data_IF_410705769228
#
_entry.id   IF_410705769228
#
_cell.length_a   1.000
_cell.length_b   1.000
_cell.length_c   1.000
_cell.angle_alpha   90.00
_cell.angle_beta   90.00
_cell.angle_gamma   90.00
#
_symmetry.space_group_name_H-M   'P 1'
#
loop_
_entity.id
_entity.type
_entity.pdbx_description
1 polymer ?
#
# COMPACT_ATOMS: atom_id res chain seq x y z
N UNK A 1 -21.51 -21.06 -27.53
CA UNK A 1 -20.08 -20.96 -28.14
C UNK A 1 -19.27 -20.62 -26.70
N UNK A 2 -18.73 -21.52 -26.05
CA UNK A 2 -17.63 -21.86 -25.13
C UNK A 2 -16.30 -21.46 -25.86
N UNK A 3 -15.98 -20.17 -25.45
CA UNK A 3 -14.47 -19.55 -25.52
C UNK A 3 -14.07 -20.46 -25.07
N UNK A 4 -13.25 -21.03 -25.42
CA UNK A 4 -12.44 -21.70 -25.17
C UNK A 4 -10.78 -20.90 -25.03
N UNK A 5 -10.99 -19.79 -24.32
CA UNK A 5 -9.62 -18.84 -24.29
C UNK A 5 -9.44 -19.11 -22.73
N UNK A 6 -7.82 -19.91 -22.82
CA UNK A 6 -7.08 -20.93 -22.19
C UNK A 6 -6.93 -19.71 -20.59
N UNK A 7 -7.86 -19.24 -20.07
CA UNK A 7 -7.62 -17.69 -19.16
C UNK A 7 -6.64 -18.70 -17.93
N UNK A 8 -5.61 -17.83 -17.70
CA UNK A 8 -4.47 -18.21 -16.75
C UNK A 8 -5.15 -18.61 -15.70
N UNK A 9 -4.58 -19.74 -14.47
CA UNK A 9 -5.24 -20.06 -13.38
C UNK A 9 -4.77 -18.87 -12.67
N UNK A 10 -5.33 -18.96 -11.14
CA UNK A 10 -5.79 -17.73 -10.33
C UNK A 10 -4.20 -17.46 -10.36
N UNK A 11 -3.32 -18.62 -10.04
CA UNK A 11 -1.71 -18.53 -9.59
C UNK A 11 -1.40 -17.67 -10.69
N UNK A 12 -1.55 -17.32 -12.00
CA UNK A 12 -1.10 -16.76 -13.02
C UNK A 12 -1.16 -15.20 -12.89
N UNK A 13 -2.46 -14.72 -12.36
CA UNK A 13 -3.13 -14.03 -12.02
C UNK A 13 -2.42 -13.04 -11.10
N UNK A 14 -2.36 -14.05 -10.03
CA UNK A 14 -1.37 -13.38 -8.64
C UNK A 14 -0.14 -13.21 -8.68
N UNK A 15 0.78 -13.88 -9.28
CA UNK A 15 2.19 -13.38 -9.88
C UNK A 15 2.44 -11.82 -10.27
N UNK A 16 1.37 -11.70 -11.48
CA UNK A 16 1.09 -10.26 -12.21
C UNK A 16 0.48 -9.25 -11.18
N UNK A 17 -0.18 -9.62 -10.45
CA UNK A 17 -0.81 -8.84 -9.54
C UNK A 17 0.00 -8.28 -8.45
N UNK A 18 1.20 -9.13 -7.94
CA UNK A 18 2.47 -8.82 -7.33
C UNK A 18 3.03 -7.98 -7.33
N UNK A 19 3.31 -8.18 -9.06
CA UNK A 19 4.90 -7.26 -9.62
C UNK A 19 3.80 -6.07 -9.88
N UNK A 20 2.85 -5.76 -10.24
CA UNK A 20 1.78 -4.71 -10.04
C UNK A 20 1.31 -4.18 -9.02
N UNK A 21 1.27 -4.57 -7.87
CA UNK A 21 1.45 -4.34 -6.29
C UNK A 21 2.67 -3.57 -5.68
N UNK A 22 3.65 -4.00 -6.25
CA UNK A 22 4.60 -3.51 -5.42
C UNK A 22 5.18 -2.52 -6.17
N UNK A 23 5.26 -2.46 -8.00
CA UNK A 23 5.39 -1.23 -8.60
C UNK A 23 4.65 -0.07 -8.06
N UNK A 24 3.55 -0.19 -8.32
CA UNK A 24 2.78 0.88 -7.16
C UNK A 24 3.23 1.01 -6.02
N UNK A 25 3.31 0.64 -4.86
CA UNK A 25 3.97 0.75 -3.65
C UNK A 25 5.49 1.17 -3.74
N UNK A 26 6.08 1.07 -4.65
CA UNK A 26 7.16 2.00 -5.02
C UNK A 26 7.21 3.24 -5.43
N UNK A 27 6.67 3.38 -6.47
CA UNK A 27 6.75 4.32 -6.95
C UNK A 27 5.41 5.19 -6.23
N UNK A 28 4.44 4.89 -5.69
CA UNK A 28 4.15 5.99 -4.31
C UNK A 28 4.58 6.40 -3.20
N UNK A 29 5.59 5.45 -2.86
CA UNK A 29 6.62 5.68 -1.75
C UNK A 29 7.59 6.68 -2.34
N UNK A 30 8.30 6.58 -3.48
CA UNK A 30 9.04 7.25 -3.86
C UNK A 30 8.43 8.85 -4.32
N UNK A 31 7.31 8.78 -4.74
CA UNK A 31 6.31 10.56 -4.65
C UNK A 31 6.60 11.21 -3.51
N UNK A 32 5.87 10.38 -2.87
CA UNK A 32 5.52 10.78 -1.08
C UNK A 32 6.53 11.05 -0.50
N UNK A 33 8.36 10.76 -0.75
CA UNK A 33 9.42 10.92 0.14
C UNK A 33 9.54 12.32 0.01
N UNK A 34 9.29 13.40 -1.32
CA UNK A 34 9.47 14.47 -1.49
C UNK A 34 8.57 15.65 -0.69
N UNK A 35 7.07 14.98 -0.66
CA UNK A 35 6.07 16.05 0.34
C UNK A 35 6.83 16.00 1.45
N UNK A 36 7.32 15.22 1.89
CA UNK A 36 7.53 15.73 3.40
C UNK A 36 9.03 16.48 3.22
N UNK A 37 10.11 15.88 2.80
CA UNK A 37 11.13 15.86 2.91
C UNK A 37 11.54 17.24 2.13
N UNK A 38 11.39 18.12 1.16
CA UNK A 38 11.58 19.39 1.14
C UNK A 38 10.55 20.16 1.71
N UNK A 39 9.36 20.06 2.36
CA UNK A 39 8.81 21.07 3.29
C UNK A 39 9.45 20.82 4.72
N UNK A 40 10.23 20.17 5.09
CA UNK A 40 11.20 19.86 6.79
C UNK A 40 11.21 21.12 6.78
N UNK A 41 12.47 22.09 6.17
CA UNK A 41 12.91 23.36 6.50
C UNK A 41 12.00 24.33 6.75
N UNK A 42 10.76 24.43 6.08
CA UNK A 42 9.80 25.45 6.39
C UNK A 42 9.02 25.25 7.66
N UNK A 43 8.92 23.69 7.93
CA UNK A 43 8.33 22.96 8.99
C UNK A 43 8.96 23.77 10.45
N UNK A 44 10.26 23.63 10.31
CA UNK A 44 10.93 23.89 11.53
C UNK A 44 10.72 25.03 12.06
N UNK A 45 11.01 26.26 10.47
CA UNK A 45 11.24 27.64 10.73
C UNK A 45 9.86 28.10 11.28
N UNK A 46 8.68 27.37 10.62
CA UNK A 46 7.24 27.92 11.23
C UNK A 46 7.04 27.21 12.61
N UNK A 47 7.26 26.16 12.80
CA UNK A 47 7.11 25.56 14.03
C UNK A 47 7.98 26.35 15.62
N UNK A 48 9.45 27.74 15.04
CA UNK A 48 10.25 27.96 15.91
C UNK A 48 9.25 28.93 16.36
N UNK A 49 8.11 29.72 14.97
CA UNK A 49 7.35 30.88 15.24
C UNK A 49 6.18 30.44 16.11
N UNK A 50 5.70 29.58 16.97
CA UNK A 50 4.84 29.14 17.57
C UNK A 50 4.21 28.29 16.95
N UNK A 51 3.57 27.86 15.87
CA UNK A 51 2.92 27.07 15.08
C UNK A 51 2.94 25.80 15.86
N UNK A 52 1.72 25.32 15.83
CA UNK A 52 1.21 23.54 16.20
C UNK A 52 1.94 22.86 14.85
N UNK A 53 3.07 21.82 15.78
CA UNK A 53 3.16 21.71 14.37
C UNK A 53 2.44 19.61 14.23
N UNK A 54 0.90 19.43 14.85
CA UNK A 54 0.11 18.74 14.40
C UNK A 54 -0.41 19.13 13.86
N UNK A 55 -1.03 20.57 13.83
CA UNK A 55 -2.10 21.53 13.19
C UNK A 55 -1.19 21.42 11.09
N UNK A 56 0.04 21.67 11.44
CA UNK A 56 0.72 21.54 10.09
C UNK A 56 0.63 20.05 9.26
N UNK A 57 1.39 19.25 10.18
CA UNK A 57 1.32 17.81 10.03
C UNK A 57 -0.03 17.59 9.35
N UNK A 58 -1.09 17.75 9.73
CA UNK A 58 -2.73 16.60 9.26
C UNK A 58 -2.87 18.06 8.31
N UNK A 59 -2.72 18.95 8.06
CA UNK A 59 -3.16 20.12 6.73
C UNK A 59 -2.18 19.50 5.69
N UNK A 60 -0.92 19.38 5.70
CA UNK A 60 -0.02 18.74 4.63
C UNK A 60 -0.52 16.83 4.77
N UNK A 61 -0.89 16.08 5.66
CA UNK A 61 -1.29 14.49 5.05
C UNK A 61 -2.74 15.30 4.06
N UNK A 62 -3.62 16.07 4.76
CA UNK A 62 -4.86 15.71 4.06
C UNK A 62 -5.46 16.28 2.82
N UNK A 63 -3.84 17.35 2.45
CA UNK A 63 -3.83 17.44 0.81
C UNK A 63 -2.99 16.40 0.25
N UNK A 64 -2.23 15.84 0.74
CA UNK A 64 -1.65 14.89 0.09
C UNK A 64 -2.58 13.56 -0.56
N UNK A 65 -3.22 13.33 0.13
CA UNK A 65 -5.02 12.52 0.33
C UNK A 65 -5.50 12.83 -0.60
N UNK A 66 -5.86 14.69 -0.65
CA UNK A 66 -6.77 14.26 -1.61
C UNK A 66 -5.92 14.04 -3.53
N UNK A 67 -4.62 14.73 -3.36
CA UNK A 67 -3.67 14.02 -4.16
C UNK A 67 -3.45 12.42 -4.80
N UNK A 68 -3.70 11.94 -3.77
CA UNK A 68 -4.05 10.29 -3.40
C UNK A 68 -5.22 9.66 -4.29
N UNK A 69 -6.20 10.26 -3.77
CA UNK A 69 -7.68 9.63 -4.69
C UNK A 69 -7.66 10.26 -6.10
N UNK A 70 -6.74 11.30 -6.74
CA UNK A 70 -7.12 11.38 -7.72
C UNK A 70 -5.87 10.24 -8.86
N UNK A 71 -4.72 10.45 -8.11
CA UNK A 71 -3.54 9.68 -9.02
C UNK A 71 -4.05 8.08 -8.88
N UNK A 72 -5.17 7.76 -7.86
CA UNK A 72 -5.12 6.31 -7.89
C UNK A 72 -6.51 6.04 -9.01
N UNK A 73 -7.15 7.12 -9.11
CA UNK A 73 -8.47 7.12 -10.31
C UNK A 73 -7.29 6.91 -11.69
N UNK A 74 -6.55 8.24 -11.91
CA UNK A 74 -5.84 7.82 -12.97
C UNK A 74 -5.09 6.34 -13.29
N UNK A 75 -4.40 6.22 -12.30
CA UNK A 75 -3.74 4.73 -12.16
C UNK A 75 -4.88 3.57 -12.89
N UNK A 76 -6.08 3.45 -12.21
CA UNK A 76 -7.29 3.04 -12.37
C UNK A 76 -7.86 2.55 -13.69
N UNK A 77 -8.05 3.83 -14.52
CA UNK A 77 -8.54 4.06 -15.99
C UNK A 77 -7.80 3.25 -16.74
N UNK A 78 -5.98 3.38 -16.82
CA UNK A 78 -4.79 3.09 -16.84
C UNK A 78 -4.91 0.93 -16.92
N UNK A 79 -5.31 0.92 -15.69
CA UNK A 79 -5.19 -0.59 -15.43
C UNK A 79 -6.10 -1.45 -16.37
N UNK A 80 -7.77 -0.52 -16.02
CA UNK A 80 -8.65 -1.36 -16.88
C UNK A 80 -8.34 -1.41 -17.80
N UNK A 81 -7.68 -0.45 -18.72
CA UNK A 81 -7.59 -0.39 -20.24
C UNK A 81 -7.18 -1.33 -20.61
N UNK A 82 -5.75 -1.54 -20.07
CA UNK A 82 -4.83 -2.58 -20.86
C UNK A 82 -4.70 -3.43 -19.92
N UNK A 83 -5.42 -4.03 -18.81
CA UNK A 83 -5.12 -5.59 -17.52
C UNK A 83 -7.00 -5.98 -17.91
N UNK A 84 -7.71 -5.30 -18.61
CA UNK A 84 -9.00 -6.09 -18.78
C UNK A 84 -9.48 -7.15 -17.26
N UNK A 85 -9.09 -6.50 -16.08
CA UNK A 85 -9.69 -7.35 -15.15
C UNK A 85 -11.04 -7.51 -14.89
N UNK A 86 -12.01 -8.51 -14.56
CA UNK A 86 -13.10 -9.18 -14.65
C UNK A 86 -13.84 -8.31 -13.15
N UNK A 87 -13.21 -8.11 -11.79
CA UNK A 87 -13.55 -7.43 -11.18
C UNK A 87 -13.95 -6.31 -11.30
N UNK A 88 -15.47 -5.56 -10.59
CA UNK A 88 -15.99 -4.34 -9.55
C UNK A 88 -14.69 -3.43 -9.93
N UNK A 89 -15.23 -2.22 -10.58
CA UNK A 89 -14.39 -0.96 -10.81
C UNK A 89 -13.94 -0.36 -9.46
N UNK A 90 -14.94 -0.39 -8.54
CA UNK A 90 -15.23 0.63 -7.30
C UNK A 90 -14.04 -0.42 -6.19
N UNK A 91 -14.50 -2.09 -6.14
CA UNK A 91 -13.47 -2.61 -5.45
C UNK A 91 -12.09 -2.39 -5.45
N UNK A 92 -11.73 -2.57 -6.95
CA UNK A 92 -10.08 -2.29 -7.12
C UNK A 92 -9.60 -1.29 -7.22
N UNK A 93 -10.52 0.11 -7.03
CA UNK A 93 -10.24 1.36 -6.86
C UNK A 93 -10.00 1.72 -5.14
N UNK A 94 -10.69 1.15 -4.27
CA UNK A 94 -10.65 1.17 -3.07
C UNK A 94 -9.20 0.28 -2.63
N UNK A 95 -8.72 -0.73 -2.49
CA UNK A 95 -7.79 -1.87 -2.75
C UNK A 95 -6.59 -0.76 -3.34
N UNK A 96 -6.53 0.01 -4.71
CA UNK A 96 -5.44 0.78 -4.90
C UNK A 96 -5.53 1.76 -3.91
N UNK A 97 -6.44 2.51 -3.71
CA UNK A 97 -6.41 3.90 -2.65
C UNK A 97 -5.61 2.93 -1.35
N UNK A 98 -6.04 2.61 -0.68
CA UNK A 98 -5.75 1.36 0.69
C UNK A 98 -4.11 1.14 0.51
N UNK A 99 -3.27 0.96 -0.77
CA UNK A 99 -2.27 0.44 -0.81
C UNK A 99 -1.28 2.09 -0.67
N UNK A 100 -1.32 2.93 -1.63
CA UNK A 100 -1.33 4.28 -1.84
C UNK A 100 -1.21 4.79 -0.33
N UNK A 101 -2.21 4.65 -0.08
CA UNK A 101 -2.11 5.38 1.58
C UNK A 101 -1.16 4.84 2.59
N UNK A 102 -1.09 3.41 2.65
CA UNK A 102 -0.30 2.33 3.23
C UNK A 102 1.51 3.13 3.26
N UNK A 103 1.37 2.93 1.90
CA UNK A 103 3.00 3.45 1.09
C UNK A 103 2.79 5.12 1.52
N UNK A 104 2.50 6.02 1.50
CA UNK A 104 2.67 7.24 1.70
C UNK A 104 3.11 7.65 3.28
N UNK A 105 2.06 6.89 4.61
CA UNK A 105 2.34 7.12 5.83
C UNK A 105 3.87 6.31 5.57
N UNK A 106 4.08 5.44 5.07
CA UNK A 106 5.84 5.43 5.26
C UNK A 106 6.51 5.87 4.22
N UNK A 107 6.63 6.56 3.67
CA UNK A 107 7.29 7.45 2.51
C UNK A 107 7.41 8.50 4.10
N UNK A 108 6.43 8.92 4.65
CA UNK A 108 7.44 10.28 5.58
C UNK A 108 7.73 9.87 6.86
N UNK A 109 7.69 8.60 7.18
CA UNK A 109 8.31 8.00 8.02
C UNK A 109 10.15 8.19 7.98
N UNK A 110 10.18 7.36 6.53
CA UNK A 110 11.64 7.03 6.33
C UNK A 110 12.07 8.53 5.94
N UNK A 111 11.41 9.76 5.09
CA UNK A 111 11.50 10.95 5.21
C UNK A 111 12.47 11.95 6.47
N UNK A 112 11.92 11.23 7.23
CA UNK A 112 12.54 11.94 8.92
C UNK A 112 12.93 11.89 9.39
N UNK A 113 13.48 10.54 9.07
CA UNK A 113 14.85 9.34 9.25
C UNK A 113 16.26 9.21 8.92
N UNK A 114 15.82 9.44 7.81
CA UNK A 114 17.17 9.63 6.79
C UNK A 114 16.90 10.92 5.72
N UNK A 115 18.14 10.90 5.16
CA UNK A 115 18.06 11.89 4.10
C UNK A 115 17.64 11.38 2.64
N UNK A 116 17.37 12.63 1.65
CA UNK A 116 16.48 12.36 0.38
C UNK A 116 17.23 11.01 -0.54
N UNK A 117 18.70 10.98 -0.68
CA UNK A 117 19.21 9.80 -1.16
C UNK A 117 18.73 8.33 -0.37
N UNK A 118 19.21 8.36 1.00
CA UNK A 118 19.57 6.92 1.89
C UNK A 118 17.61 6.69 1.99
N UNK A 119 16.95 7.61 1.94
CA UNK A 119 15.34 7.27 1.59
C UNK A 119 14.70 6.40 0.52
N UNK A 120 15.37 7.42 -0.68
CA UNK A 120 14.96 6.44 -1.73
C UNK A 120 15.48 5.11 -1.96
N UNK A 121 16.41 4.91 -1.44
CA UNK A 121 17.00 3.64 -1.25
C UNK A 121 16.11 2.57 -0.53
N UNK A 122 16.49 3.27 1.13
CA UNK A 122 15.27 2.31 2.41
C UNK A 122 13.91 2.18 2.10
N UNK A 123 13.40 2.79 0.26
CA UNK A 123 11.84 2.70 0.04
C UNK A 123 11.79 1.52 -0.82
N UNK A 124 13.01 1.58 -1.46
CA UNK A 124 13.41 0.50 -2.96
C UNK A 124 13.45 -0.98 -1.29
N UNK A 125 14.30 -0.77 -0.83
CA UNK A 125 14.09 -2.32 -0.11
C UNK A 125 13.16 -2.09 0.66
N UNK A 126 12.69 -1.52 1.29
CA UNK A 126 11.18 -1.79 1.91
C UNK A 126 9.93 -2.52 0.89
N UNK A 127 10.55 -2.07 -0.25
CA UNK A 127 9.18 -2.49 -1.27
C UNK A 127 9.44 -4.08 -1.63
N UNK A 128 10.91 -4.51 -1.56
CA UNK A 128 11.25 -5.55 -1.95
C UNK A 128 11.09 -6.48 -0.98
N UNK A 129 11.19 -6.38 0.40
CA UNK A 129 11.13 -7.02 1.73
C UNK A 129 9.51 -6.91 1.91
N UNK A 130 8.57 -6.64 1.41
CA UNK A 130 7.16 -6.91 1.41
C UNK A 130 6.57 -7.77 0.57
N UNK A 131 7.80 -7.78 -0.66
CA UNK A 131 6.95 -8.49 -2.01
C UNK A 131 7.41 -9.81 -1.43
N UNK A 132 8.92 -9.86 -0.56
CA UNK A 132 9.33 -11.08 -0.42
C UNK A 132 8.47 -11.89 0.64
N UNK A 133 7.99 -11.23 1.55
CA UNK A 133 7.08 -11.66 2.70
C UNK A 133 5.85 -12.01 1.91
N UNK A 134 5.52 -11.53 1.28
CA UNK A 134 3.53 -11.49 0.86
C UNK A 134 3.33 -12.90 0.52
N UNK A 135 4.16 -13.85 0.08
CA UNK A 135 4.11 -15.51 -0.38
C UNK A 135 4.90 -16.60 0.90
N UNK A 136 5.13 -15.98 1.82
CA UNK A 136 5.42 -16.56 2.61
C UNK A 136 5.00 -16.91 3.94
N UNK A 137 4.17 -17.77 4.02
CA UNK A 137 3.08 -17.82 5.46
C UNK A 137 3.70 -18.66 6.65
N UNK A 138 5.41 -18.97 6.67
CA UNK A 138 5.72 -19.43 7.85
C UNK A 138 7.15 -18.71 8.13
N UNK A 139 6.33 -18.10 9.60
CA UNK A 139 7.74 -17.84 10.81
C UNK A 139 7.25 -17.42 12.03
N UNK A 140 7.66 -17.91 12.94
CA UNK A 140 7.35 -17.27 14.50
C UNK A 140 8.05 -16.34 14.36
N UNK A 141 7.61 -15.16 15.24
CA UNK A 141 8.15 -14.52 16.22
C UNK A 141 8.56 -12.77 14.79
N UNK A 142 9.73 -12.38 14.65
CA UNK A 142 9.82 -11.14 13.90
C UNK A 142 8.97 -11.17 12.33
N UNK A 143 9.58 -12.04 11.75
CA UNK A 143 8.58 -12.63 10.38
C UNK A 143 6.98 -12.86 10.54
N UNK A 144 6.31 -13.32 11.54
CA UNK A 144 5.25 -12.73 11.21
C UNK A 144 4.60 -11.59 11.68
N UNK A 145 5.28 -10.55 12.28
CA UNK A 145 5.17 -8.93 12.68
C UNK A 145 4.99 -8.39 11.04
N UNK A 146 6.41 -8.65 10.39
CA UNK A 146 6.84 -8.11 8.70
C UNK A 146 5.44 -8.85 7.68
N UNK A 147 5.09 -10.24 7.89
CA UNK A 147 4.38 -10.59 7.32
C UNK A 147 2.45 -10.06 7.45
N UNK A 148 2.01 -9.64 8.64
CA UNK A 148 1.10 -9.12 9.31
C UNK A 148 1.23 -7.40 8.72
N UNK A 149 2.87 -6.51 8.34
CA UNK A 149 2.78 -5.46 8.24
C UNK A 149 2.75 -5.14 7.08
N UNK A 150 2.80 -6.16 5.98
CA UNK A 150 3.45 -5.75 4.49
C UNK A 150 2.44 -5.47 3.98
N UNK A 151 2.22 -4.38 3.55
CA UNK A 151 1.10 -3.80 2.44
C UNK A 151 0.93 -4.43 1.03
N UNK A 152 1.87 -5.43 0.54
CA UNK A 152 1.95 -6.32 -0.89
C UNK A 152 1.32 -7.04 -0.63
N UNK A 153 1.25 -8.19 0.61
CA UNK A 153 0.12 -9.25 0.93
C UNK A 153 -1.41 -8.65 1.07
N UNK A 154 -2.00 -8.12 2.10
CA UNK A 154 -3.02 -7.52 1.74
C UNK A 154 -3.43 -7.02 0.39
N UNK A 155 -2.84 -6.33 0.25
CA UNK A 155 -3.06 -5.65 -1.65
C UNK A 155 -3.43 -6.42 -2.43
N UNK A 156 -2.51 -7.65 -2.38
CA UNK A 156 -2.05 -9.10 -3.06
C UNK A 156 -4.04 -9.96 -2.94
N UNK A 157 -3.76 -10.14 -1.64
CA UNK A 157 -5.47 -10.64 -1.35
C UNK A 157 -6.61 -9.84 -1.50
N UNK A 158 -6.45 -8.99 -1.33
CA UNK A 158 -7.56 -7.47 -1.89
C UNK A 158 -8.03 -7.73 -3.15
N UNK A 159 -7.49 -7.60 -4.48
CA UNK A 159 -7.15 -7.87 -5.52
C UNK A 159 -7.39 -8.85 -6.13
N UNK A 160 -7.12 -10.52 -5.86
CA UNK A 160 -7.44 -11.55 -5.87
C UNK A 160 -8.73 -11.86 -5.54
N UNK A 161 -9.17 -11.57 -4.11
CA UNK A 161 -10.60 -11.72 -3.54
C UNK A 161 -11.66 -10.78 -4.82
N UNK A 162 -11.30 -9.83 -4.74
CA UNK A 162 -12.28 -8.60 -5.98
C UNK A 162 -12.27 -9.49 -7.17
N UNK A 163 -11.56 -10.25 -7.95
CA UNK A 163 -11.34 -10.77 -9.04
C UNK A 163 -12.50 -11.70 -9.13
N UNK A 164 -11.69 -12.95 -8.11
CA UNK A 164 -12.39 -14.06 -7.69
C UNK A 164 -14.07 -13.56 -7.51
N UNK A 165 -14.54 -12.95 -6.73
CA UNK A 165 -15.79 -12.49 -6.97
C UNK A 165 -16.50 -12.30 -7.86
N UNK A 166 -16.22 -12.24 -9.60
CA UNK A 166 -16.59 -12.81 -10.54
C UNK A 166 -16.64 -13.88 -11.09
N UNK A 167 -16.18 -14.74 -10.57
CA UNK A 167 -15.84 -16.20 -11.10
C UNK A 167 -17.24 -16.60 -10.70
N UNK A 168 -18.10 -17.17 -11.86
CA UNK A 168 -19.30 -17.57 -11.59
C UNK A 168 -19.36 -19.35 -12.68
N UNK A 169 -20.30 -20.05 -12.00
CA UNK A 169 -20.59 -21.03 -12.80
C UNK A 169 -19.54 -22.17 -12.90
N UNK A 170 -18.48 -23.02 -14.11
CA UNK A 170 -17.77 -23.51 -14.30
C UNK A 170 -16.57 -23.84 -13.31
N UNK A 171 -16.67 -22.20 -13.30
CA UNK A 171 -14.98 -21.94 -12.70
C UNK A 171 -15.15 -21.42 -11.12
N UNK A 172 -16.40 -22.08 -11.07
CA UNK A 172 -16.59 -21.54 -9.62
C UNK A 172 -15.77 -22.59 -8.59
N UNK A 173 -16.07 -24.13 -9.18
CA UNK A 173 -15.14 -25.46 -8.62
C UNK A 173 -13.73 -24.86 -8.24
N UNK A 174 -12.99 -24.84 -9.35
CA UNK A 174 -11.36 -24.19 -9.84
C UNK A 174 -11.27 -23.14 -8.84
N UNK A 175 -12.21 -21.65 -8.80
CA UNK A 175 -11.50 -20.96 -7.94
C UNK A 175 -11.32 -21.37 -6.19
N UNK A 176 -13.01 -22.14 -5.52
CA UNK A 176 -12.49 -22.84 -3.68
C UNK A 176 -11.48 -23.45 -4.29
N UNK A 177 -10.90 -24.29 -5.60
CA UNK A 177 -9.88 -25.05 -5.14
C UNK A 177 -8.39 -24.10 -5.18
N UNK A 178 -8.29 -23.07 -6.02
CA UNK A 178 -7.74 -22.42 -5.81
C UNK A 178 -7.15 -21.49 -4.46
N UNK A 179 -8.54 -21.00 -4.18
CA UNK A 179 -8.36 -20.37 -2.95
C UNK A 179 -8.32 -20.88 -1.39
N UNK A 180 -8.67 -22.03 -1.67
CA UNK A 180 -7.85 -23.44 -0.73
C UNK A 180 -6.55 -23.77 -0.49
N UNK A 181 -5.88 -23.84 -1.31
CA UNK A 181 -4.53 -23.70 -1.87
C UNK A 181 -3.51 -22.67 -1.55
N UNK A 182 -4.58 -20.86 -1.33
CA UNK A 182 -4.06 -20.06 -0.95
C UNK A 182 -4.58 -19.59 0.18
N UNK A 183 -5.01 -20.52 1.14
CA UNK A 183 -5.69 -19.98 2.29
C UNK A 183 -6.42 -18.96 2.11
N UNK A 184 -7.24 -18.43 1.15
CA UNK A 184 -7.59 -17.01 1.25
C UNK A 184 -9.33 -17.38 1.21
N UNK A 185 -9.95 -16.40 2.25
CA UNK A 185 -11.24 -16.27 2.48
C UNK A 185 -11.67 -15.57 1.65
N UNK A 186 -13.08 -15.55 1.57
CA UNK A 186 -13.42 -14.40 -0.08
C UNK A 186 -14.05 -13.41 1.17
N UNK A 187 -14.85 -13.69 2.09
CA UNK A 187 -15.29 -12.61 3.39
C UNK A 187 -14.02 -11.76 4.18
N UNK A 188 -12.91 -12.37 3.69
CA UNK A 188 -11.56 -11.40 4.45
C UNK A 188 -11.44 -10.09 3.34
N UNK A 189 -12.21 -9.57 2.44
CA UNK A 189 -11.98 -8.55 1.59
C UNK A 189 -12.25 -7.21 2.24
N UNK A 190 -13.14 -7.21 3.87
CA UNK A 190 -12.95 -6.32 4.08
C UNK A 190 -12.04 -6.35 5.47
N UNK A 191 -11.43 -7.20 5.87
CA UNK A 191 -10.13 -7.60 6.60
C UNK A 191 -9.18 -6.96 6.21
N UNK A 192 -8.99 -7.24 4.90
CA UNK A 192 -7.79 -6.55 4.03
C UNK A 192 -7.29 -5.30 3.81
N UNK A 193 -8.77 -4.40 3.84
CA UNK A 193 -8.93 -2.98 3.21
C UNK A 193 -8.70 -2.76 5.15
N UNK A 194 -9.21 -2.86 6.23
CA UNK A 194 -8.94 -2.81 7.58
C UNK A 194 -7.55 -2.51 8.00
N UNK A 195 -7.52 -3.56 7.37
CA UNK A 195 -5.56 -3.80 7.76
C UNK A 195 -4.83 -2.93 6.88
N UNK A 196 -4.76 -2.79 5.63
CA UNK A 196 -4.25 -1.64 4.49
C UNK A 196 -4.30 -0.11 5.07
N UNK A 197 -5.61 -0.03 5.84
CA UNK A 197 -5.76 1.03 6.53
C UNK A 197 -5.06 1.41 8.39
N UNK A 198 -5.32 0.68 9.04
CA UNK A 198 -4.10 0.66 10.08
C UNK A 198 -2.86 0.55 10.09
N UNK A 199 -2.35 -0.26 9.16
CA UNK A 199 -0.92 0.11 8.80
C UNK A 199 -0.69 1.44 8.02
N UNK A 200 -1.34 2.06 7.44
CA UNK A 200 -1.13 3.59 6.75
C UNK A 200 -1.74 4.79 7.68
N UNK A 201 -2.25 4.14 8.43
CA UNK A 201 -2.49 5.28 9.84
C UNK A 201 -1.18 4.81 11.12
N UNK A 202 -0.95 3.68 11.14
CA UNK A 202 0.65 2.72 12.54
C UNK A 202 1.39 3.86 11.78
N UNK A 203 2.27 3.83 10.33
CA UNK A 203 2.87 4.10 10.10
C UNK A 203 2.96 5.95 9.98
N UNK A 204 1.75 6.56 10.09
CA UNK A 204 1.45 8.01 10.03
C UNK A 204 1.90 8.15 11.74
N UNK A 205 1.17 7.69 12.46
CA UNK A 205 1.28 7.89 13.85
C UNK A 205 2.28 8.06 14.39
N UNK A 206 3.39 6.80 14.06
CA UNK A 206 5.07 6.71 13.94
C UNK A 206 6.08 8.03 13.48
N UNK A 207 5.65 7.95 12.25
CA UNK A 207 6.03 9.94 11.71
C UNK A 207 5.75 10.93 12.68
N UNK A 208 4.76 11.15 12.83
CA UNK A 208 4.32 12.28 13.66
C UNK A 208 5.01 11.71 15.03
N UNK A 209 4.94 10.89 15.50
CA UNK A 209 5.82 10.33 17.57
C UNK A 209 7.54 11.02 16.72
N UNK A 210 7.72 10.66 15.59
CA UNK A 210 9.25 10.85 15.20
C UNK A 210 9.87 12.07 14.94
N UNK A 211 8.69 12.96 14.21
CA UNK A 211 8.85 14.57 14.35
C UNK A 211 8.84 15.13 15.85
N UNK A 212 8.49 14.60 16.73
CA UNK A 212 8.58 15.29 18.22
C UNK A 212 9.58 14.68 19.13
N UNK A 213 10.07 13.60 18.55
CA UNK A 213 11.52 13.21 19.23
C UNK A 213 12.34 13.99 18.31
N UNK A 214 12.79 14.09 16.87
CA UNK A 214 13.84 14.85 16.61
C UNK A 214 14.30 16.20 16.85
N UNK A 215 12.95 17.23 16.59
CA UNK A 215 13.00 18.30 17.54
C UNK A 215 13.29 18.49 19.02
N UNK A 216 13.60 17.53 19.86
CA UNK A 216 13.72 17.79 21.27
C UNK A 216 15.63 17.99 20.88
N UNK A 217 16.42 17.64 20.19
CA UNK A 217 17.86 17.02 20.08
C UNK A 217 17.93 19.30 19.64
N UNK A 218 17.17 19.35 18.69
CA UNK A 218 17.67 20.87 18.42
C UNK A 218 17.50 22.31 19.93
N UNK A 219 16.72 21.68 20.84
CA UNK A 219 16.73 22.41 21.62
C UNK A 219 18.07 23.04 23.06
N UNK A 220 18.77 22.16 23.00
CA UNK A 220 20.00 22.35 23.58
C UNK A 220 20.86 22.54 22.79
#
# INVERSE_FOLDING_TARGET
MLTDRGRGTILHFDVETLYNNVALGLMCTVAALRTFGTSRTVFFREASSGLNKLAFFVALDIFDHLGLILRSAIYMVMYYSFAQPRAIIWQMYLVTYAIMYACTGMAYLLSQMMDSAASQLSAAIFALMCSLTARNHHGPGLLGLFYHLSFARWGLEGFIIAEANRLTGVWLLARCADLQGLDMQVTHFLTCLFSLFSIGLLFRSLACACLYALNRDKRR
#
